data_IF_682179387934
#
_entry.id   IF_682179387934
#
_cell.length_a   1.000
_cell.length_b   1.000
_cell.length_c   1.000
_cell.angle_alpha   90.00
_cell.angle_beta   90.00
_cell.angle_gamma   90.00
#
_symmetry.space_group_name_H-M   'P 1'
#
loop_
_entity.id
_entity.type
_entity.pdbx_description
1 polymer ?
#
# COMPACT_ATOMS: atom_id res chain seq x y z
N UNK A 1 11.40 -0.22 -18.51
CA UNK A 1 10.70 0.60 -19.90
C UNK A 1 10.90 2.01 -18.41
N UNK A 2 10.87 3.30 -19.07
CA UNK A 2 10.85 4.21 -17.96
C UNK A 2 9.96 4.15 -16.86
N UNK A 3 8.64 3.71 -17.30
CA UNK A 3 7.71 3.84 -16.05
C UNK A 3 8.05 2.91 -14.58
N UNK A 4 9.21 1.80 -15.20
CA UNK A 4 9.95 1.18 -14.00
C UNK A 4 10.89 1.89 -13.25
N UNK A 5 11.49 2.72 -13.68
CA UNK A 5 12.46 3.69 -12.98
C UNK A 5 11.67 4.77 -12.15
N UNK A 6 10.58 4.72 -12.64
CA UNK A 6 8.99 5.32 -11.37
C UNK A 6 9.35 4.90 -10.13
N UNK A 7 9.44 3.44 -9.86
CA UNK A 7 9.50 2.63 -8.95
C UNK A 7 10.92 2.65 -7.94
N UNK A 8 11.94 3.59 -8.55
CA UNK A 8 13.07 3.94 -7.97
C UNK A 8 12.20 4.93 -6.12
N UNK A 9 11.57 5.55 -6.73
CA UNK A 9 10.67 6.81 -5.80
C UNK A 9 10.34 5.93 -4.78
N UNK A 10 9.28 4.73 -4.61
CA UNK A 10 9.17 4.01 -3.42
C UNK A 10 10.43 3.42 -3.21
N UNK A 11 11.60 2.93 -3.63
CA UNK A 11 12.66 2.24 -3.29
C UNK A 11 13.42 3.61 -2.14
N UNK A 12 13.63 4.77 -2.24
CA UNK A 12 14.16 5.87 -1.53
C UNK A 12 13.37 6.17 -0.30
N UNK A 13 11.91 6.04 -0.84
CA UNK A 13 11.56 5.89 0.74
C UNK A 13 11.04 5.24 1.76
N UNK A 14 11.52 3.45 1.21
CA UNK A 14 11.39 2.69 2.09
C UNK A 14 12.52 2.66 3.96
N UNK A 15 13.41 3.13 3.34
CA UNK A 15 14.03 2.81 4.37
C UNK A 15 14.09 4.48 5.54
N UNK A 16 13.59 5.64 4.91
CA UNK A 16 12.75 6.09 6.36
C UNK A 16 11.30 5.97 6.91
N UNK A 17 10.86 5.30 5.88
CA UNK A 17 9.49 4.17 6.33
C UNK A 17 9.54 3.55 7.22
N UNK A 18 11.35 2.63 7.26
CA UNK A 18 11.29 1.46 8.22
C UNK A 18 11.70 2.05 9.49
N UNK A 19 12.62 3.23 9.51
CA UNK A 19 13.07 4.09 10.66
C UNK A 19 11.99 4.39 11.46
N UNK A 20 11.10 4.77 10.66
CA UNK A 20 9.52 5.42 11.43
C UNK A 20 8.63 4.56 12.16
N UNK A 21 8.83 2.99 11.55
CA UNK A 21 8.24 2.27 12.32
C UNK A 21 8.97 1.11 13.43
N UNK A 22 10.48 0.98 13.32
CA UNK A 22 10.91 0.59 14.05
C UNK A 22 10.82 1.63 15.44
N UNK A 23 10.54 3.40 15.42
CA UNK A 23 10.08 4.28 16.46
C UNK A 23 8.88 3.95 16.96
N UNK A 24 7.66 2.61 17.00
CA UNK A 24 6.80 2.13 17.27
C UNK A 24 5.64 3.23 16.54
N UNK A 25 5.39 4.12 15.22
CA UNK A 25 4.63 4.43 14.65
C UNK A 25 4.14 4.25 13.25
N UNK A 26 4.51 2.32 13.45
CA UNK A 26 3.73 1.72 12.26
C UNK A 26 2.14 1.64 12.18
N UNK A 27 2.00 2.06 12.94
CA UNK A 27 0.06 1.97 12.76
C UNK A 27 0.00 3.45 12.10
N UNK A 28 0.55 4.78 12.11
CA UNK A 28 -0.08 5.69 11.98
C UNK A 28 0.74 5.82 10.36
N UNK A 29 1.89 5.42 10.21
CA UNK A 29 2.73 5.30 9.24
C UNK A 29 1.90 4.32 8.12
N UNK A 30 1.30 3.81 8.21
CA UNK A 30 0.44 2.61 7.11
C UNK A 30 -0.92 3.73 6.88
N UNK A 31 -1.41 4.00 7.89
CA UNK A 31 -2.21 5.33 8.15
C UNK A 31 -2.12 5.66 6.25
N UNK A 32 -0.78 7.02 7.10
CA UNK A 32 -0.35 7.68 5.77
C UNK A 32 -0.27 7.27 4.39
N UNK A 33 0.54 6.21 4.51
CA UNK A 33 0.68 5.48 3.05
C UNK A 33 -0.73 5.15 2.48
N UNK A 34 -1.36 4.48 3.29
CA UNK A 34 -3.13 4.55 2.54
C UNK A 34 -4.00 5.56 2.05
N UNK A 35 -3.44 6.77 2.73
CA UNK A 35 -4.06 8.15 2.11
C UNK A 35 -2.88 8.93 0.88
N UNK A 36 -1.72 8.34 0.70
CA UNK A 36 -1.01 9.05 -0.39
C UNK A 36 -1.08 7.90 -1.70
N UNK A 37 -1.47 6.32 -0.91
CA UNK A 37 -2.10 5.55 -2.04
C UNK A 37 -3.54 6.14 -2.76
N UNK A 38 -4.31 6.30 -1.99
CA UNK A 38 -5.71 6.96 -2.44
C UNK A 38 -5.70 7.95 -3.13
N UNK A 39 -4.80 8.54 -2.82
CA UNK A 39 -4.64 10.04 -3.77
C UNK A 39 -4.09 9.56 -4.87
N UNK A 40 -2.70 8.87 -5.61
CA UNK A 40 -2.67 8.44 -6.85
C UNK A 40 -3.69 7.60 -7.14
N UNK A 41 -4.52 6.98 -6.57
CA UNK A 41 -5.73 6.60 -7.40
C UNK A 41 -6.86 7.48 -7.51
N UNK A 42 -7.09 8.43 -7.04
CA UNK A 42 -7.67 9.60 -7.63
C UNK A 42 -7.51 10.17 -8.22
N UNK A 43 -6.24 10.50 -8.62
CA UNK A 43 -5.54 11.26 -9.62
C UNK A 43 -5.57 10.88 -11.08
N UNK A 44 -5.46 9.08 -10.85
CA UNK A 44 -5.61 8.47 -12.58
C UNK A 44 -7.04 8.18 -12.43
N UNK A 45 -7.90 8.18 -11.81
CA UNK A 45 -9.26 8.25 -11.82
C UNK A 45 -9.74 9.80 -12.30
N UNK A 46 -9.42 10.56 -12.11
CA UNK A 46 -10.02 11.53 -12.55
C UNK A 46 -9.15 12.37 -13.74
N UNK A 47 -7.98 12.02 -13.89
CA UNK A 47 -7.46 12.55 -14.80
C UNK A 47 -6.70 11.45 -15.94
N UNK A 48 -7.28 10.66 -16.40
CA UNK A 48 -6.66 9.57 -17.24
C UNK A 48 -5.52 9.33 -18.40
N UNK A 49 -6.80 11.07 -19.27
CA UNK A 49 -5.66 11.31 -20.37
C UNK A 49 -4.39 12.18 -20.18
N UNK A 50 -4.29 12.27 -19.05
CA UNK A 50 -2.96 13.73 -19.02
C UNK A 50 -1.67 12.37 -18.62
N UNK A 51 -0.75 12.30 -19.22
CA UNK A 51 0.40 11.47 -19.04
C UNK A 51 1.26 12.12 -17.83
N UNK A 52 1.08 13.55 -17.40
CA UNK A 52 1.47 13.60 -15.95
C UNK A 52 0.62 13.12 -14.70
N UNK A 53 -0.37 13.29 -14.99
CA UNK A 53 -1.29 12.17 -14.28
C UNK A 53 -1.09 10.68 -13.67
N UNK A 54 -0.85 9.91 -14.80
CA UNK A 54 -0.48 8.71 -15.31
C UNK A 54 1.05 8.55 -13.85
N UNK A 55 1.88 9.65 -14.42
CA UNK A 55 3.49 9.49 -13.99
C UNK A 55 2.97 9.81 -12.48
N UNK A 56 2.51 10.85 -11.57
CA UNK A 56 2.08 11.63 -10.53
C UNK A 56 1.52 9.93 -9.87
N UNK A 57 0.58 9.21 -9.98
CA UNK A 57 -0.33 8.77 -10.36
C UNK A 57 0.67 7.24 -9.45
N UNK A 58 1.18 6.77 -10.64
CA UNK A 58 2.83 5.74 -10.50
C UNK A 58 3.48 6.02 -9.05
N UNK A 59 3.51 7.16 -9.02
CA UNK A 59 4.75 7.18 -8.23
C UNK A 59 4.31 7.40 -6.73
N UNK A 60 2.65 7.89 -6.51
CA UNK A 60 2.31 7.94 -5.10
C UNK A 60 1.61 6.48 -4.67
N UNK A 61 1.17 5.80 -5.89
CA UNK A 61 0.53 4.33 -5.52
C UNK A 61 1.82 3.77 -5.27
N UNK A 62 3.38 3.30 -5.63
CA UNK A 62 4.41 3.27 -5.30
C UNK A 62 4.89 3.28 -3.65
N UNK A 63 5.30 4.50 -3.88
CA UNK A 63 5.47 5.19 -2.35
C UNK A 63 4.44 4.39 -1.02
N UNK A 64 3.01 4.43 -1.60
CA UNK A 64 1.82 4.00 -0.99
C UNK A 64 2.11 2.25 -0.33
N UNK A 65 2.05 1.81 -1.40
CA UNK A 65 2.42 0.55 -1.45
C UNK A 65 3.80 0.02 -0.40
N UNK A 66 5.03 0.75 -1.10
CA UNK A 66 6.49 0.17 -0.43
C UNK A 66 6.00 0.96 0.59
N UNK A 67 5.43 1.27 1.36
CA UNK A 67 5.21 2.22 2.36
C UNK A 67 4.87 0.97 3.34
N UNK A 68 3.77 0.68 2.77
CA UNK A 68 2.70 -0.48 3.79
C UNK A 68 2.99 -2.16 3.54
N UNK A 69 3.95 -2.29 2.71
CA UNK A 69 4.90 -3.50 2.85
C UNK A 69 6.11 -3.49 3.62
N UNK A 70 7.10 -2.29 3.76
CA UNK A 70 8.02 -1.98 4.93
C UNK A 70 7.28 -2.44 5.95
N UNK A 71 6.39 -1.83 5.79
CA UNK A 71 5.89 -1.36 7.85
C UNK A 71 5.35 -2.78 8.42
N UNK A 72 4.41 -3.47 6.97
CA UNK A 72 3.97 -5.11 7.35
C UNK A 72 4.59 -6.02 7.72
N UNK A 73 6.24 -5.63 6.86
CA UNK A 73 7.28 -6.79 7.49
C UNK A 73 7.83 -6.55 8.98
N UNK A 74 7.97 -4.72 8.82
CA UNK A 74 8.81 -4.98 10.58
C UNK A 74 7.83 -4.94 11.64
N UNK A 75 6.28 -5.01 11.24
CA UNK A 75 5.98 -5.73 12.45
C UNK A 75 5.49 -7.42 12.48
N UNK A 76 5.18 -7.96 11.32
CA UNK A 76 5.58 -9.48 11.13
C UNK A 76 6.45 -10.09 11.81
N UNK A 77 8.00 -9.52 11.77
CA UNK A 77 8.69 -9.71 12.54
C UNK A 77 9.21 -9.60 13.91
N UNK A 78 7.96 -8.75 14.81
CA UNK A 78 8.03 -8.72 15.51
C UNK A 78 7.32 -9.49 17.07
N UNK A 79 6.71 -10.03 15.57
CA UNK A 79 5.72 -11.45 16.39
C UNK A 79 6.63 -12.78 17.19
N UNK A 80 7.54 -12.94 16.45
CA UNK A 80 7.93 -14.26 17.06
C UNK A 80 9.70 -14.35 16.29
N UNK A 81 10.48 -13.53 16.93
CA UNK A 81 12.12 -13.51 16.34
C UNK A 81 12.39 -15.34 15.74
N UNK A 82 11.70 -16.07 16.45
CA UNK A 82 12.34 -17.88 16.28
C UNK A 82 11.60 -18.66 15.16
N UNK A 83 10.32 -17.80 14.68
CA UNK A 83 9.71 -17.90 13.51
C UNK A 83 9.46 -17.26 12.43
N UNK A 84 10.61 -16.13 12.14
CA UNK A 84 10.18 -15.22 11.09
C UNK A 84 11.06 -15.48 9.87
N UNK A 85 11.36 -16.43 9.58
CA UNK A 85 11.32 -16.80 8.04
C UNK A 85 10.21 -17.52 7.49
N UNK A 86 9.38 -18.64 8.41
CA UNK A 86 8.43 -19.27 8.06
C UNK A 86 7.36 -18.00 7.91
N UNK A 87 7.15 -17.18 8.82
CA UNK A 87 6.26 -15.84 8.76
C UNK A 87 6.21 -15.24 7.41
N UNK A 88 7.51 -15.09 7.30
CA UNK A 88 8.19 -14.06 6.04
C UNK A 88 7.28 -14.99 4.67
N UNK A 89 7.63 -15.97 4.74
CA UNK A 89 6.89 -16.98 3.39
C UNK A 89 5.81 -16.74 3.41
N UNK A 90 4.89 -17.39 4.47
CA UNK A 90 3.04 -17.13 4.70
C UNK A 90 3.17 -16.01 3.85
N UNK A 91 3.81 -14.50 4.50
CA UNK A 91 3.17 -13.06 3.91
C UNK A 91 3.89 -12.77 2.62
N UNK A 92 4.73 -13.32 2.20
CA UNK A 92 5.53 -13.00 0.74
C UNK A 92 4.23 -13.71 -0.02
N UNK A 93 4.31 -14.93 -0.04
CA UNK A 93 3.21 -16.10 -0.94
C UNK A 93 1.51 -14.98 -0.70
N UNK A 94 1.46 -14.63 0.39
CA UNK A 94 0.02 -13.76 0.04
C UNK A 94 -0.02 -12.57 -0.84
N UNK A 95 1.32 -11.78 -0.61
CA UNK A 95 1.18 -10.58 -1.12
C UNK A 95 1.28 -10.56 -2.71
N UNK A 96 2.44 -11.89 -3.36
CA UNK A 96 2.30 -12.13 -4.80
C UNK A 96 1.12 -12.75 -5.28
N UNK A 97 0.19 -13.54 -4.38
CA UNK A 97 -0.88 -14.15 -4.60
C UNK A 97 -2.14 -13.05 -4.80
N UNK A 98 -2.03 -12.04 -3.95
CA UNK A 98 -2.56 -10.88 -4.10
C UNK A 98 -2.72 -9.64 -4.86
N UNK A 99 -1.04 -9.89 -5.60
CA UNK A 99 -0.27 -9.08 -6.96
C UNK A 99 -0.84 -9.88 -7.91
N UNK A 100 -1.39 -10.91 -7.91
CA UNK A 100 -1.50 -11.69 -9.23
C UNK A 100 -3.10 -11.70 -9.57
N UNK A 101 -3.73 -11.33 -8.36
CA UNK A 101 -5.38 -11.26 -8.41
C UNK A 101 -5.51 -10.08 -8.92
N UNK A 102 -4.88 -9.00 -7.99
CA UNK A 102 -5.10 -7.72 -8.71
C UNK A 102 -4.73 -6.99 -9.99
N UNK A 103 -3.74 -7.96 -11.12
CA UNK A 103 -3.24 -7.81 -11.75
C UNK A 103 -4.42 -8.32 -12.72
N UNK A 104 -4.62 -9.90 -12.57
CA UNK A 104 -5.97 -9.95 -13.31
C UNK A 104 -7.12 -9.06 -13.30
N UNK A 105 -7.37 -8.70 -12.36
CA UNK A 105 -9.03 -7.81 -12.40
C UNK A 105 -8.15 -6.74 -13.20
N UNK A 106 -7.35 -6.13 -12.51
CA UNK A 106 -7.02 -4.97 -13.30
C UNK A 106 -7.12 -4.90 -15.62
N UNK A 107 -6.87 -6.05 -15.57
CA UNK A 107 -6.78 -6.81 -16.99
C UNK A 107 -7.90 -6.59 -17.19
N UNK A 108 -9.09 -7.57 -16.74
CA UNK A 108 -10.64 -7.12 -16.92
C UNK A 108 -10.74 -6.16 -16.95
N UNK A 109 -11.07 -5.36 -15.80
CA UNK A 109 -11.01 -3.68 -16.03
C UNK A 109 -10.84 -2.78 -17.12
N UNK A 110 -9.49 -3.48 -17.55
CA UNK A 110 -9.04 -2.79 -19.11
C UNK A 110 -9.75 -2.89 -20.42
N UNK A 111 -10.21 -4.36 -20.26
CA UNK A 111 -10.90 -4.84 -21.27
C UNK A 111 -12.53 -4.75 -21.04
N UNK A 112 -12.67 -3.88 -20.21
CA UNK A 112 -14.42 -3.47 -19.86
C UNK A 112 -14.16 -2.28 -20.24
N UNK A 113 -13.50 -1.53 -19.94
CA UNK A 113 -13.33 0.47 -20.29
C UNK A 113 -12.40 1.23 -19.96
N UNK A 114 -11.12 0.39 -20.44
CA UNK A 114 -9.69 1.13 -20.01
C UNK A 114 -9.19 1.73 -19.08
N UNK A 115 -8.55 2.95 -19.11
CA UNK A 115 -8.17 3.66 -17.83
C UNK A 115 -9.09 4.27 -17.19
N UNK A 116 -10.57 4.03 -16.78
CA UNK A 116 -11.53 4.60 -16.28
C UNK A 116 -12.00 3.81 -15.02
N UNK A 117 -12.03 2.32 -15.75
CA UNK A 117 -12.17 1.29 -14.76
C UNK A 117 -11.18 0.60 -14.46
N UNK A 118 -9.93 0.79 -14.55
CA UNK A 118 -8.88 0.96 -14.03
C UNK A 118 -8.41 1.44 -13.22
N UNK A 119 -8.88 2.82 -13.13
CA UNK A 119 -9.28 4.06 -12.28
C UNK A 119 -10.06 3.50 -10.58
N UNK A 120 -11.77 3.11 -10.98
CA UNK A 120 -12.31 2.62 -10.14
C UNK A 120 -11.71 1.49 -9.50
N UNK A 121 -11.18 0.76 -9.80
CA UNK A 121 -10.62 -0.14 -9.34
C UNK A 121 -9.42 0.22 -8.64
N UNK A 122 -8.67 0.86 -8.81
CA UNK A 122 -7.58 1.62 -7.62
C UNK A 122 -8.31 2.08 -6.51
N UNK A 123 -9.06 3.00 -6.94
CA UNK A 123 -10.05 3.66 -5.92
C UNK A 123 -11.12 2.74 -5.16
N UNK A 124 -11.49 1.73 -5.03
CA UNK A 124 -11.95 0.74 -4.60
C UNK A 124 -10.54 0.06 -3.82
N UNK A 125 -9.66 -0.35 -4.36
CA UNK A 125 -9.37 -1.20 -3.30
C UNK A 125 -8.57 -0.50 -2.50
N UNK A 126 -7.70 0.87 -2.66
CA UNK A 126 -7.27 2.05 -1.74
C UNK A 126 -8.03 2.27 -0.52
N UNK A 127 -9.51 2.72 -0.89
CA UNK A 127 -10.23 2.61 0.18
C UNK A 127 -10.29 1.45 1.15
N UNK A 128 -10.25 0.35 0.70
CA UNK A 128 -10.31 -0.98 1.34
C UNK A 128 -9.27 -0.98 2.18
N UNK A 129 -7.82 -0.79 1.88
CA UNK A 129 -6.70 -0.47 2.10
C UNK A 129 -6.80 0.54 3.80
N UNK A 130 -7.49 2.12 3.36
CA UNK A 130 -7.56 2.85 4.23
C UNK A 130 -8.36 2.52 5.26
N UNK A 131 -9.68 1.86 5.19
CA UNK A 131 -10.40 1.56 6.01
C UNK A 131 -9.86 0.36 7.23
N UNK A 132 -9.35 -0.42 6.43
CA UNK A 132 -8.56 -1.52 7.82
C UNK A 132 -7.55 -0.84 8.36
N UNK A 133 -6.57 0.26 7.52
CA UNK A 133 -5.98 0.61 8.90
C UNK A 133 -6.03 1.52 9.73
N UNK A 134 -7.17 2.53 9.26
CA UNK A 134 -8.10 3.22 10.10
C UNK A 134 -8.68 2.20 11.41
N UNK A 135 -9.06 1.13 11.05
CA UNK A 135 -9.87 0.03 11.98
C UNK A 135 -8.53 -0.10 13.11
N UNK A 136 -7.56 -0.70 12.73
CA UNK A 136 -6.29 -0.69 13.46
C UNK A 136 -6.20 0.23 13.70
N UNK A 137 -5.95 1.69 13.76
CA UNK A 137 -5.82 2.35 14.83
C UNK A 137 -6.74 2.43 15.70
N UNK A 138 -7.98 2.88 15.39
CA UNK A 138 -8.78 2.63 16.67
C UNK A 138 -8.75 2.02 17.55
N UNK A 139 -8.58 0.68 17.24
CA UNK A 139 -8.29 -0.43 18.12
C UNK A 139 -7.51 -0.26 19.20
N UNK A 140 -6.11 0.44 18.57
CA UNK A 140 -4.90 0.42 19.70
C UNK A 140 -5.12 1.65 20.45
N UNK A 141 -5.99 2.64 20.36
CA UNK A 141 -6.12 3.74 20.67
C UNK A 141 -8.00 3.19 22.22
N UNK A 142 -8.03 2.41 21.67
CA UNK A 142 -9.00 1.56 22.94
C UNK A 142 -8.13 0.83 23.90
N UNK A 143 -7.26 0.03 23.49
CA UNK A 143 -6.99 -0.93 23.95
C UNK A 143 -5.90 0.33 25.03
N UNK A 144 -4.75 1.02 24.71
CA UNK A 144 -4.13 1.66 25.46
C UNK A 144 -5.36 2.58 26.58
N UNK A 145 -6.29 3.54 26.27
CA UNK A 145 -7.53 3.38 27.35
C UNK A 145 -8.10 2.42 28.30
N UNK A 146 -7.85 1.76 27.51
CA UNK A 146 -8.52 0.45 28.93
C UNK A 146 -7.59 -0.12 29.82
N UNK A 147 -6.08 0.09 29.44
CA UNK A 147 -4.80 0.25 30.51
C UNK A 147 -4.49 0.90 31.02
N UNK A 148 -4.98 2.46 30.89
CA UNK A 148 -4.49 3.80 31.51
C UNK A 148 -5.65 3.88 32.99
#
# INVERSE_FOLDING_TARGET
>A
GLFGMLGIAGALVAPLIGKASDKGYSRYTQLIASIILLAGSVVIFLFPSYLISIILAVIFIDVGVQSIQVTNVALIYRLDEKANSRINTIYMTSYFVGGALGTFIGLKCWELGGWHYVGIQLVVFSLVVLLMNLMNVIKQKKINQTKS
#
